data_IF_240968636587
#
_entry.id   IF_240968636587
#
_cell.length_a   1.000
_cell.length_b   1.000
_cell.length_c   1.000
_cell.angle_alpha   90.00
_cell.angle_beta   90.00
_cell.angle_gamma   90.00
#
_symmetry.space_group_name_H-M   'P 1'
#
loop_
_entity.id
_entity.type
_entity.pdbx_description
1 polymer ?
2 polymer ?
3 non-polymer ?
4 non-polymer ?
5 water ?
#
# COMPACT_ATOMS: atom_id res chain seq x y z
N UNK A 2 1.96 -3.11 -21.11
CA UNK A 2 0.63 -2.69 -20.71
C UNK A 2 0.64 -1.32 -20.04
N UNK A 3 -0.46 -0.57 -20.21
CA UNK A 3 -0.61 0.77 -19.65
C UNK A 3 -0.55 0.75 -18.12
N UNK A 4 0.01 1.78 -17.52
CA UNK A 4 0.10 1.93 -16.08
C UNK A 4 -1.26 2.49 -15.59
N UNK A 5 -1.86 1.83 -14.62
CA UNK A 5 -3.08 2.29 -13.98
C UNK A 5 -2.73 3.14 -12.78
N UNK A 6 -3.63 4.04 -12.40
CA UNK A 6 -3.39 4.92 -11.26
C UNK A 6 -4.54 4.85 -10.28
N UNK A 7 -4.25 4.74 -8.99
CA UNK A 7 -5.28 4.72 -7.95
C UNK A 7 -5.18 6.04 -7.23
N UNK A 8 -6.28 6.75 -7.14
CA UNK A 8 -6.31 8.01 -6.40
C UNK A 8 -6.17 7.72 -4.92
N UNK A 9 -5.49 8.61 -4.22
CA UNK A 9 -5.33 8.48 -2.78
C UNK A 9 -6.50 9.05 -2.03
N UNK A 10 -7.38 9.82 -2.71
CA UNK A 10 -8.44 10.59 -2.08
C UNK A 10 -8.05 12.07 -1.98
N UNK A 11 -6.73 12.37 -2.03
CA UNK A 11 -6.23 13.75 -1.98
C UNK A 11 -5.75 14.16 -3.33
N UNK A 12 -6.30 15.27 -3.87
CA UNK A 12 -5.82 15.83 -5.14
C UNK A 12 -4.38 16.30 -5.03
N UNK A 13 -4.02 16.87 -3.88
CA UNK A 13 -2.67 17.34 -3.57
C UNK A 13 -1.67 16.17 -3.63
N UNK A 14 -1.96 15.09 -2.91
CA UNK A 14 -1.10 13.90 -2.90
C UNK A 14 -1.07 13.26 -4.28
N UNK A 15 -2.23 13.16 -4.96
CA UNK A 15 -2.25 12.61 -6.32
C UNK A 15 -1.35 13.42 -7.25
N UNK A 16 -1.38 14.74 -7.17
CA UNK A 16 -0.51 15.56 -8.04
C UNK A 16 0.97 15.26 -7.73
N UNK A 17 1.34 15.19 -6.46
CA UNK A 17 2.74 14.87 -6.09
C UNK A 17 3.18 13.53 -6.67
N UNK A 18 2.28 12.56 -6.70
CA UNK A 18 2.56 11.23 -7.22
C UNK A 18 2.50 11.12 -8.73
N UNK A 19 2.14 12.21 -9.41
CA UNK A 19 2.00 12.21 -10.86
C UNK A 19 0.69 11.63 -11.31
N UNK A 20 -0.34 11.64 -10.46
CA UNK A 20 -1.67 11.17 -10.81
C UNK A 20 -2.32 10.12 -9.95
N UNK A 21 -1.56 9.55 -9.01
CA UNK A 21 -2.05 8.53 -8.10
C UNK A 21 -1.01 7.46 -7.92
N UNK A 22 -1.34 6.44 -7.14
CA UNK A 22 -0.47 5.28 -6.90
C UNK A 22 -0.48 4.44 -8.18
N UNK A 23 0.71 4.09 -8.70
CA UNK A 23 0.84 3.37 -9.96
C UNK A 23 0.80 1.87 -9.85
N UNK A 24 0.21 1.22 -10.87
CA UNK A 24 0.36 -0.19 -11.04
C UNK A 24 1.77 -0.43 -11.61
N UNK A 25 2.26 -1.69 -11.56
CA UNK A 25 3.56 -2.05 -12.07
C UNK A 25 4.65 -1.31 -11.31
N UNK A 26 4.41 -1.05 -10.04
CA UNK A 26 5.35 -0.35 -9.18
C UNK A 26 5.10 -0.70 -7.72
N UNK A 27 6.16 -0.58 -6.93
CA UNK A 27 6.08 -0.64 -5.49
C UNK A 27 6.22 0.80 -5.00
N UNK A 28 5.19 1.28 -4.31
CA UNK A 28 5.25 2.59 -3.68
C UNK A 28 5.46 2.32 -2.22
N UNK A 29 6.53 2.89 -1.64
CA UNK A 29 6.81 2.73 -0.23
C UNK A 29 6.51 4.02 0.46
N UNK A 30 5.65 4.00 1.50
CA UNK A 30 5.25 5.19 2.26
C UNK A 30 5.78 5.06 3.70
N UNK A 31 6.68 5.96 4.14
CA UNK A 31 7.27 5.83 5.45
C UNK A 31 7.08 7.07 6.29
N UNK A 32 7.11 6.84 7.59
CA UNK A 32 6.90 7.86 8.59
C UNK A 32 6.64 7.24 9.94
N UNK A 33 6.37 8.11 10.91
CA UNK A 33 6.08 7.69 12.26
C UNK A 33 4.65 7.17 12.35
N UNK A 34 4.33 6.54 13.48
CA UNK A 34 2.98 6.08 13.74
C UNK A 34 2.03 7.30 13.72
N UNK A 35 0.91 7.17 13.02
CA UNK A 35 -0.04 8.27 12.89
C UNK A 35 0.34 9.29 11.83
N UNK A 36 1.46 9.06 11.08
CA UNK A 36 1.89 9.97 9.98
C UNK A 36 0.90 9.92 8.79
N UNK A 37 0.06 8.89 8.72
CA UNK A 37 -0.93 8.75 7.66
C UNK A 37 -0.72 7.57 6.74
N UNK A 38 0.41 6.89 6.88
CA UNK A 38 0.73 5.76 6.04
C UNK A 38 -0.31 4.63 6.12
N UNK A 39 -0.83 4.32 7.33
CA UNK A 39 -1.83 3.26 7.46
C UNK A 39 -3.20 3.77 7.01
N UNK A 40 -3.52 5.05 7.27
CA UNK A 40 -4.77 5.65 6.83
C UNK A 40 -4.79 5.64 5.30
N UNK A 41 -3.63 5.89 4.68
CA UNK A 41 -3.51 5.86 3.23
C UNK A 41 -3.71 4.46 2.70
N UNK A 42 -3.16 3.44 3.33
CA UNK A 42 -3.35 2.02 2.97
C UNK A 42 -4.85 1.66 3.01
N UNK A 43 -5.56 2.03 4.11
CA UNK A 43 -6.99 1.76 4.25
C UNK A 43 -7.81 2.49 3.18
N UNK A 44 -7.41 3.72 2.83
CA UNK A 44 -8.12 4.52 1.83
C UNK A 44 -7.95 3.91 0.45
N UNK A 45 -6.70 3.52 0.08
CA UNK A 45 -6.41 2.90 -1.23
C UNK A 45 -7.20 1.59 -1.42
N UNK A 46 -7.36 0.83 -0.34
CA UNK A 46 -8.11 -0.45 -0.34
C UNK A 46 -9.57 -0.22 -0.73
N UNK A 47 -10.13 0.98 -0.46
CA UNK A 47 -11.47 1.36 -0.91
C UNK A 47 -11.41 1.97 -2.31
N UNK A 48 -10.51 2.95 -2.52
CA UNK A 48 -10.43 3.69 -3.79
C UNK A 48 -10.20 2.80 -4.99
N UNK A 49 -9.39 1.76 -4.83
CA UNK A 49 -9.08 0.85 -5.94
C UNK A 49 -10.32 0.18 -6.54
N UNK A 50 -11.36 0.03 -5.73
CA UNK A 50 -12.59 -0.62 -6.11
C UNK A 50 -13.48 0.24 -7.00
N UNK A 51 -13.28 1.57 -6.98
CA UNK A 51 -14.07 2.52 -7.75
C UNK A 51 -13.76 2.39 -9.23
N UNK A 52 -14.67 2.82 -10.13
CA UNK A 52 -14.33 2.89 -11.56
C UNK A 52 -13.28 3.98 -11.85
N UNK A 53 -12.62 3.99 -13.02
CA UNK A 53 -11.53 4.96 -13.27
C UNK A 53 -11.91 6.43 -13.24
N UNK A 54 -13.13 6.78 -13.66
CA UNK A 54 -13.54 8.21 -13.58
C UNK A 54 -13.75 8.68 -12.11
N UNK A 55 -13.69 7.75 -11.16
CA UNK A 55 -13.75 8.04 -9.74
C UNK A 55 -12.40 7.76 -9.05
N UNK A 56 -11.36 7.49 -9.83
CA UNK A 56 -10.02 7.29 -9.34
C UNK A 56 -9.62 5.88 -8.99
N UNK A 57 -10.41 4.88 -9.37
CA UNK A 57 -10.09 3.50 -9.07
C UNK A 57 -9.76 2.69 -10.29
N UNK A 58 -9.65 1.39 -10.10
CA UNK A 58 -9.34 0.47 -11.19
C UNK A 58 -10.35 -0.67 -11.28
N UNK A 59 -11.57 -0.49 -10.77
CA UNK A 59 -12.59 -1.55 -10.75
C UNK A 59 -11.98 -2.85 -10.21
N UNK A 60 -11.18 -2.76 -9.15
CA UNK A 60 -10.43 -3.90 -8.65
C UNK A 60 -10.75 -4.26 -7.24
N UNK A 61 -10.04 -5.23 -6.75
CA UNK A 61 -10.11 -5.67 -5.37
C UNK A 61 -8.70 -5.49 -4.77
N UNK A 62 -8.62 -5.58 -3.44
CA UNK A 62 -7.42 -5.35 -2.69
C UNK A 62 -7.06 -6.54 -1.85
N UNK A 63 -5.75 -6.69 -1.59
CA UNK A 63 -5.20 -7.72 -0.70
C UNK A 63 -4.34 -6.97 0.34
N UNK A 64 -4.51 -7.27 1.63
CA UNK A 64 -3.85 -6.57 2.71
C UNK A 64 -3.13 -7.54 3.58
N UNK A 65 -1.80 -7.42 3.60
CA UNK A 65 -0.94 -8.22 4.46
C UNK A 65 -0.60 -7.31 5.66
N UNK A 66 -0.98 -7.75 6.85
CA UNK A 66 -0.80 -7.03 8.08
C UNK A 66 0.31 -7.67 8.91
N UNK A 67 1.31 -6.90 9.32
CA UNK A 67 2.37 -7.47 10.17
C UNK A 67 2.31 -6.98 11.63
N UNK A 68 1.55 -5.91 11.95
CA UNK A 68 1.54 -5.28 13.28
C UNK A 68 0.15 -4.98 13.81
N UNK A 69 -0.88 -5.71 13.38
CA UNK A 69 -2.26 -5.44 13.82
C UNK A 69 -2.68 -4.01 13.51
N UNK A 70 -2.47 -3.60 12.29
CA UNK A 70 -2.87 -2.27 11.87
C UNK A 70 -4.19 -2.27 11.14
N UNK A 71 -4.67 -3.44 10.67
CA UNK A 71 -5.90 -3.49 9.89
C UNK A 71 -7.16 -3.30 10.70
N UNK A 72 -7.97 -2.31 10.31
CA UNK A 72 -9.23 -1.99 10.99
C UNK A 72 -10.38 -2.08 10.03
N UNK A 73 -11.12 -3.21 10.02
CA UNK A 73 -12.29 -3.32 9.14
C UNK A 73 -13.31 -2.22 9.36
N UNK A 74 -13.49 -1.73 10.60
CA UNK A 74 -14.44 -0.64 10.84
C UNK A 74 -14.00 0.66 10.15
N UNK A 75 -12.68 0.87 9.98
CA UNK A 75 -12.21 2.07 9.29
C UNK A 75 -12.54 1.96 7.79
N UNK A 76 -12.34 0.78 7.16
CA UNK A 76 -12.75 0.60 5.75
C UNK A 76 -14.24 0.88 5.60
N UNK A 77 -15.06 0.39 6.56
CA UNK A 77 -16.50 0.61 6.53
C UNK A 77 -16.86 2.08 6.53
N UNK A 78 -16.26 2.84 7.46
CA UNK A 78 -16.49 4.28 7.60
C UNK A 78 -16.11 5.01 6.33
N UNK A 79 -14.95 4.67 5.74
CA UNK A 79 -14.50 5.30 4.49
C UNK A 79 -15.50 4.98 3.38
N UNK A 80 -15.91 3.71 3.28
CA UNK A 80 -16.85 3.33 2.21
C UNK A 80 -18.16 4.09 2.33
N UNK A 81 -18.76 4.05 3.52
CA UNK A 81 -20.08 4.70 3.78
C UNK A 81 -20.03 6.21 3.51
N UNK A 82 -18.95 6.89 3.91
CA UNK A 82 -18.83 8.34 3.65
C UNK A 82 -18.53 8.71 2.19
N UNK A 83 -18.13 7.74 1.35
CA UNK A 83 -17.90 7.94 -0.08
C UNK A 83 -19.09 7.45 -0.97
N UNK A 84 -20.22 7.10 -0.34
CA UNK A 84 -21.42 6.66 -1.05
C UNK A 84 -21.43 5.21 -1.45
N UNK A 85 -20.57 4.38 -0.84
CA UNK A 85 -20.47 2.96 -1.16
C UNK A 85 -21.08 2.12 -0.07
N UNK A 86 -21.35 0.87 -0.44
CA UNK A 86 -21.92 -0.14 0.44
C UNK A 86 -20.75 -0.76 1.23
N UNK A 87 -20.68 -0.53 2.56
CA UNK A 87 -19.55 -1.07 3.33
C UNK A 87 -19.36 -2.57 3.30
N UNK A 88 -20.45 -3.38 3.26
CA UNK A 88 -20.31 -4.83 3.22
C UNK A 88 -19.68 -5.28 1.92
N UNK A 89 -20.06 -4.67 0.80
CA UNK A 89 -19.49 -5.05 -0.50
C UNK A 89 -18.02 -4.63 -0.57
N UNK A 90 -17.73 -3.47 -0.02
CA UNK A 90 -16.35 -2.98 0.00
C UNK A 90 -15.45 -3.88 0.82
N UNK A 91 -15.89 -4.29 2.02
CA UNK A 91 -15.10 -5.20 2.82
C UNK A 91 -14.91 -6.56 2.17
N UNK A 92 -15.92 -7.01 1.41
CA UNK A 92 -15.84 -8.29 0.71
C UNK A 92 -14.78 -8.29 -0.40
N UNK A 93 -14.42 -7.11 -0.89
CA UNK A 93 -13.39 -6.95 -1.93
C UNK A 93 -12.02 -6.66 -1.33
N UNK A 94 -11.83 -6.81 0.01
CA UNK A 94 -10.53 -6.68 0.64
C UNK A 94 -10.20 -8.02 1.29
N UNK A 95 -9.24 -8.75 0.71
CA UNK A 95 -8.78 -10.02 1.27
C UNK A 95 -7.63 -9.67 2.23
N UNK A 96 -7.74 -10.10 3.48
CA UNK A 96 -6.81 -9.78 4.55
C UNK A 96 -6.03 -11.00 5.03
N UNK A 97 -4.76 -10.80 5.45
CA UNK A 97 -4.01 -11.87 6.12
C UNK A 97 -3.06 -11.26 7.12
N UNK A 98 -2.96 -11.89 8.29
CA UNK A 98 -1.99 -11.49 9.30
C UNK A 98 -0.76 -12.29 9.07
N UNK A 99 0.38 -11.60 8.92
CA UNK A 99 1.68 -12.28 8.78
C UNK A 99 2.22 -12.49 10.18
N UNK A 100 2.54 -13.71 10.56
CA UNK A 100 2.99 -14.04 11.92
C UNK A 100 4.45 -13.80 12.14
N UNK A 101 5.26 -13.88 11.09
CA UNK A 101 6.71 -13.70 11.10
C UNK A 101 7.12 -13.47 9.64
N UNK A 102 8.43 -13.21 9.37
CA UNK A 102 8.90 -12.87 8.02
C UNK A 102 8.81 -14.03 7.06
N UNK A 103 9.03 -15.26 7.54
CA UNK A 103 8.90 -16.40 6.64
C UNK A 103 7.43 -16.62 6.23
N UNK A 104 6.50 -16.42 7.15
CA UNK A 104 5.07 -16.55 6.88
C UNK A 104 4.68 -15.42 5.89
N UNK A 105 5.27 -14.23 6.09
CA UNK A 105 5.06 -13.08 5.17
C UNK A 105 5.44 -13.45 3.75
N UNK A 106 6.56 -14.16 3.57
CA UNK A 106 6.96 -14.60 2.22
C UNK A 106 5.96 -15.60 1.66
N UNK A 107 5.55 -16.59 2.46
CA UNK A 107 4.57 -17.58 2.01
C UNK A 107 3.26 -16.86 1.61
N UNK A 108 2.86 -15.80 2.38
CA UNK A 108 1.64 -15.08 2.04
C UNK A 108 1.69 -14.40 0.69
N UNK A 109 2.87 -13.98 0.26
CA UNK A 109 3.06 -13.37 -1.07
C UNK A 109 2.89 -14.42 -2.16
N UNK A 110 3.33 -15.67 -1.94
CA UNK A 110 3.11 -16.75 -2.90
C UNK A 110 1.61 -17.11 -2.95
N UNK A 111 0.91 -17.08 -1.81
CA UNK A 111 -0.53 -17.31 -1.81
C UNK A 111 -1.25 -16.17 -2.47
N UNK A 112 -0.76 -14.95 -2.29
CA UNK A 112 -1.39 -13.80 -2.94
C UNK A 112 -1.37 -14.02 -4.45
N UNK A 113 -0.28 -14.54 -4.98
CA UNK A 113 -0.18 -14.76 -6.42
C UNK A 113 -1.26 -15.71 -6.91
N UNK A 114 -1.61 -16.73 -6.13
CA UNK A 114 -2.68 -17.69 -6.48
C UNK A 114 -4.03 -16.97 -6.66
N UNK A 115 -4.37 -16.07 -5.72
CA UNK A 115 -5.61 -15.32 -5.79
C UNK A 115 -5.56 -14.34 -6.96
N UNK A 116 -4.43 -13.66 -7.17
CA UNK A 116 -4.27 -12.71 -8.28
C UNK A 116 -4.46 -13.46 -9.61
N UNK A 117 -3.85 -14.64 -9.74
CA UNK A 117 -4.05 -15.43 -10.98
C UNK A 117 -5.50 -15.82 -11.20
N UNK A 118 -6.17 -16.24 -10.13
CA UNK A 118 -7.57 -16.67 -10.20
C UNK A 118 -8.46 -15.54 -10.67
N UNK A 119 -8.21 -14.32 -10.18
CA UNK A 119 -9.09 -13.21 -10.48
C UNK A 119 -8.68 -12.36 -11.64
N UNK A 120 -7.55 -12.65 -12.30
CA UNK A 120 -6.94 -11.80 -13.31
C UNK A 120 -7.86 -11.37 -14.47
N UNK A 121 -8.61 -12.32 -15.04
CA UNK A 121 -9.44 -12.05 -16.18
C UNK A 121 -10.91 -12.00 -15.81
N UNK A 122 -11.23 -11.74 -14.53
CA UNK A 122 -12.62 -11.60 -14.11
C UNK A 122 -12.97 -10.11 -14.24
N UNK A 123 -14.21 -9.76 -13.89
CA UNK A 123 -14.64 -8.34 -13.93
C UNK A 123 -14.00 -7.51 -12.80
N UNK A 124 -13.52 -8.15 -11.71
CA UNK A 124 -12.91 -7.41 -10.59
C UNK A 124 -11.59 -8.07 -10.21
N UNK A 125 -10.55 -7.81 -11.01
CA UNK A 125 -9.22 -8.41 -10.71
C UNK A 125 -8.59 -7.75 -9.50
N UNK A 126 -7.62 -8.42 -8.87
CA UNK A 126 -6.85 -7.78 -7.80
C UNK A 126 -6.09 -6.65 -8.45
N UNK A 127 -6.12 -5.42 -7.89
CA UNK A 127 -5.34 -4.32 -8.43
C UNK A 127 -4.46 -3.64 -7.43
N UNK A 128 -4.53 -4.04 -6.15
CA UNK A 128 -3.71 -3.45 -5.11
C UNK A 128 -3.31 -4.54 -4.11
N UNK A 129 -2.03 -4.63 -3.81
CA UNK A 129 -1.49 -5.50 -2.77
C UNK A 129 -0.80 -4.60 -1.74
N UNK A 130 -1.30 -4.60 -0.53
CA UNK A 130 -0.74 -3.82 0.56
C UNK A 130 0.07 -4.69 1.47
N UNK A 131 1.26 -4.22 1.88
CA UNK A 131 2.06 -4.87 2.94
C UNK A 131 2.33 -3.79 3.99
N UNK A 132 1.63 -3.85 5.13
CA UNK A 132 1.79 -2.78 6.14
C UNK A 132 2.93 -3.13 7.11
N UNK A 133 3.92 -2.21 7.23
CA UNK A 133 5.12 -2.35 8.00
C UNK A 133 5.86 -3.53 7.44
N UNK A 134 6.11 -3.48 6.10
CA UNK A 134 6.86 -4.50 5.34
C UNK A 134 8.12 -5.02 6.03
N UNK A 135 8.84 -4.15 6.74
CA UNK A 135 10.11 -4.53 7.36
C UNK A 135 10.03 -4.95 8.83
N UNK A 136 8.88 -4.77 9.52
CA UNK A 136 8.82 -5.01 10.98
C UNK A 136 9.32 -6.41 11.39
N UNK A 137 8.83 -7.46 10.75
CA UNK A 137 9.31 -8.81 11.09
C UNK A 137 10.76 -9.03 10.72
N UNK A 138 11.24 -8.47 9.58
CA UNK A 138 12.63 -8.63 9.17
C UNK A 138 13.54 -7.93 10.18
N UNK A 139 13.14 -6.79 10.71
CA UNK A 139 13.98 -6.04 11.63
C UNK A 139 13.99 -6.68 13.01
N UNK A 140 12.92 -7.36 13.37
CA UNK A 140 12.78 -8.04 14.65
C UNK A 140 13.56 -9.37 14.65
N UNK A 141 13.61 -10.05 13.50
CA UNK A 141 14.24 -11.38 13.37
C UNK A 141 15.69 -11.36 12.96
N UNK A 142 16.08 -10.51 12.01
CA UNK A 142 17.46 -10.44 11.53
C UNK A 142 18.06 -9.27 12.24
N UNK A 143 18.59 -9.55 13.45
CA UNK A 143 19.02 -8.51 14.35
C UNK A 143 20.29 -8.91 15.07
N UNK A 144 21.09 -7.94 15.43
CA UNK A 144 22.33 -8.20 16.11
C UNK A 144 23.54 -8.09 15.22
N UNK A 145 24.66 -8.56 15.74
CA UNK A 145 25.95 -8.44 15.10
C UNK A 145 26.00 -9.03 13.70
N UNK A 146 26.34 -8.20 12.73
CA UNK A 146 26.44 -8.61 11.34
C UNK A 146 25.15 -9.10 10.74
N UNK A 147 23.98 -8.72 11.28
CA UNK A 147 22.69 -9.17 10.74
C UNK A 147 22.27 -8.39 9.52
N UNK A 148 22.83 -7.17 9.31
CA UNK A 148 22.42 -6.27 8.23
C UNK A 148 22.45 -6.94 6.86
N UNK A 149 23.58 -7.58 6.51
CA UNK A 149 23.73 -8.26 5.22
C UNK A 149 22.60 -9.27 4.95
N UNK A 150 22.34 -10.19 5.90
CA UNK A 150 21.28 -11.18 5.69
C UNK A 150 19.88 -10.54 5.69
N UNK A 151 19.63 -9.55 6.57
CA UNK A 151 18.33 -8.86 6.51
C UNK A 151 18.13 -8.21 5.15
N UNK A 152 19.17 -7.53 4.62
CA UNK A 152 19.05 -6.84 3.32
C UNK A 152 18.83 -7.84 2.17
N UNK A 153 19.51 -9.01 2.20
CA UNK A 153 19.34 -10.05 1.17
C UNK A 153 17.91 -10.62 1.21
N UNK A 154 17.36 -10.85 2.43
CA UNK A 154 16.02 -11.40 2.59
C UNK A 154 14.97 -10.38 2.15
N UNK A 155 15.20 -9.12 2.47
CA UNK A 155 14.31 -8.04 2.07
C UNK A 155 14.41 -7.82 0.57
N UNK A 156 15.61 -7.89 0.00
CA UNK A 156 15.81 -7.71 -1.45
C UNK A 156 15.02 -8.75 -2.22
N UNK A 157 15.02 -10.00 -1.74
CA UNK A 157 14.29 -11.10 -2.38
C UNK A 157 12.78 -10.93 -2.26
N UNK A 158 12.30 -10.54 -1.06
CA UNK A 158 10.91 -10.27 -0.80
C UNK A 158 10.43 -9.15 -1.72
N UNK A 159 11.20 -8.06 -1.84
CA UNK A 159 10.84 -6.96 -2.73
C UNK A 159 10.87 -7.37 -4.21
N UNK A 160 11.79 -8.26 -4.60
CA UNK A 160 11.84 -8.76 -5.98
C UNK A 160 10.56 -9.59 -6.29
N UNK A 161 10.07 -10.38 -5.32
CA UNK A 161 8.86 -11.17 -5.52
C UNK A 161 7.68 -10.20 -5.69
N UNK A 162 7.64 -9.13 -4.88
CA UNK A 162 6.59 -8.11 -4.98
C UNK A 162 6.64 -7.34 -6.26
N UNK A 163 7.86 -6.98 -6.73
CA UNK A 163 8.02 -6.27 -8.01
C UNK A 163 7.48 -7.14 -9.14
N UNK A 164 7.76 -8.45 -9.04
CA UNK A 164 7.31 -9.41 -10.06
C UNK A 164 5.80 -9.43 -10.12
N UNK A 165 5.09 -9.51 -8.96
CA UNK A 165 3.62 -9.48 -8.95
C UNK A 165 3.08 -8.18 -9.51
N UNK A 166 3.66 -7.00 -9.14
CA UNK A 166 3.24 -5.71 -9.69
C UNK A 166 3.30 -5.67 -11.21
N UNK A 167 4.44 -6.09 -11.73
CA UNK A 167 4.72 -6.02 -13.18
C UNK A 167 4.02 -7.13 -13.99
N UNK A 168 4.01 -8.34 -13.49
CA UNK A 168 3.39 -9.46 -14.19
C UNK A 168 1.84 -9.37 -14.22
N UNK A 169 1.19 -8.92 -13.12
CA UNK A 169 -0.27 -8.90 -13.04
C UNK A 169 -0.88 -7.50 -13.07
N UNK A 170 -0.05 -6.48 -13.31
CA UNK A 170 -0.47 -5.09 -13.46
C UNK A 170 -1.25 -4.64 -12.22
N UNK A 171 -0.61 -4.81 -11.08
CA UNK A 171 -1.16 -4.35 -9.82
C UNK A 171 -0.26 -3.31 -9.18
N UNK A 172 -0.84 -2.49 -8.30
CA UNK A 172 -0.07 -1.56 -7.50
C UNK A 172 0.32 -2.28 -6.19
N UNK A 173 1.59 -2.24 -5.81
CA UNK A 173 2.06 -2.81 -4.55
C UNK A 173 2.33 -1.62 -3.67
N UNK A 174 1.68 -1.55 -2.52
CA UNK A 174 1.79 -0.41 -1.63
C UNK A 174 2.33 -0.91 -0.33
N UNK A 175 3.48 -0.40 0.10
CA UNK A 175 4.06 -0.89 1.35
C UNK A 175 4.35 0.23 2.31
N UNK A 176 4.28 -0.05 3.57
CA UNK A 176 4.61 0.97 4.54
C UNK A 176 5.79 0.59 5.35
N UNK A 177 6.39 1.59 6.01
CA UNK A 177 7.51 1.36 6.91
C UNK A 177 7.62 2.46 7.96
N UNK A 178 8.05 2.08 9.17
CA UNK A 178 8.29 3.06 10.24
C UNK A 178 9.69 3.59 9.96
N UNK A 179 9.99 4.81 10.40
CA UNK A 179 11.33 5.38 10.19
C UNK A 179 12.35 4.57 11.02
N UNK A 186 21.27 5.35 5.83
CA UNK A 186 22.28 4.92 4.86
C UNK A 186 21.99 3.54 4.26
N UNK A 187 20.88 2.89 4.61
CA UNK A 187 20.56 1.59 4.02
C UNK A 187 20.03 1.69 2.59
N UNK A 188 20.28 0.63 1.80
CA UNK A 188 19.78 0.56 0.43
C UNK A 188 18.28 0.30 0.50
N UNK A 189 17.53 0.75 -0.51
CA UNK A 189 16.07 0.55 -0.63
C UNK A 189 15.77 0.22 -2.07
N UNK A 190 14.78 -0.66 -2.37
CA UNK A 190 14.53 -1.02 -3.77
C UNK A 190 13.10 -0.72 -4.27
N UNK A 191 12.28 0.01 -3.48
CA UNK A 191 10.94 0.42 -3.94
C UNK A 191 11.09 1.30 -5.15
N UNK A 192 10.06 1.36 -6.00
CA UNK A 192 10.06 2.18 -7.18
C UNK A 192 9.99 3.64 -6.77
N UNK A 193 9.16 3.92 -5.74
CA UNK A 193 8.92 5.28 -5.31
C UNK A 193 8.80 5.32 -3.82
N UNK A 194 9.54 6.22 -3.16
CA UNK A 194 9.51 6.38 -1.73
C UNK A 194 8.91 7.71 -1.36
N UNK A 195 7.97 7.69 -0.47
CA UNK A 195 7.28 8.89 -0.02
C UNK A 195 7.44 8.99 1.49
N UNK A 196 7.91 10.12 1.96
CA UNK A 196 8.01 10.39 3.39
C UNK A 196 6.77 11.16 3.85
N UNK A 197 6.13 10.73 4.94
CA UNK A 197 4.96 11.37 5.52
C UNK A 197 5.27 11.88 6.89
N UNK A 198 4.72 13.04 7.24
CA UNK A 198 4.94 13.60 8.56
C UNK A 198 3.73 14.42 8.97
N UNK A 199 3.58 14.64 10.28
CA UNK A 199 2.47 15.42 10.80
C UNK A 199 2.85 16.86 10.71
N UNK A 200 1.98 17.67 10.14
CA UNK A 200 2.24 19.09 9.98
C UNK A 200 1.31 19.94 10.83
N UNK A 201 1.45 21.25 10.62
CA UNK A 201 0.66 22.28 11.30
C UNK A 201 -0.82 22.17 10.92
N UNK A 202 -1.69 22.43 11.90
CA UNK A 202 -3.12 22.46 11.72
C UNK A 202 -3.80 21.13 11.50
N UNK A 203 -3.19 20.06 12.03
CA UNK A 203 -3.72 18.72 11.91
C UNK A 203 -3.54 18.09 10.53
N UNK A 204 -2.75 18.70 9.66
CA UNK A 204 -2.55 18.15 8.32
C UNK A 204 -1.42 17.12 8.32
N UNK A 205 -1.30 16.40 7.20
CA UNK A 205 -0.16 15.52 6.95
C UNK A 205 0.55 16.12 5.75
N UNK A 206 1.88 16.00 5.71
CA UNK A 206 2.71 16.54 4.66
C UNK A 206 3.41 15.39 4.03
N UNK A 207 3.46 15.36 2.72
CA UNK A 207 4.12 14.29 1.99
C UNK A 207 5.25 14.84 1.13
N UNK A 208 6.38 14.16 1.12
CA UNK A 208 7.53 14.52 0.31
C UNK A 208 8.06 13.30 -0.40
N UNK A 209 8.43 13.45 -1.67
CA UNK A 209 9.02 12.35 -2.41
C UNK A 209 10.51 12.32 -2.10
N UNK A 210 11.05 11.14 -1.90
CA UNK A 210 12.46 10.94 -1.55
C UNK A 210 13.16 10.40 -2.78
N UNK A 211 14.25 11.06 -3.17
CA UNK A 211 15.07 10.68 -4.32
C UNK A 211 14.24 10.53 -5.60
N UNK A 212 13.30 11.48 -5.88
CA UNK A 212 12.44 11.40 -7.08
C UNK A 212 12.48 12.66 -7.98
N UNK A 213 13.62 12.83 -8.70
CA UNK A 213 13.73 13.93 -9.68
C UNK A 213 12.84 13.72 -10.91
N UNK A 214 12.48 12.44 -11.20
CA UNK A 214 11.59 12.05 -12.30
C UNK A 214 10.19 12.65 -12.15
N UNK A 215 9.82 13.06 -10.91
CA UNK A 215 8.53 13.66 -10.58
C UNK A 215 8.71 15.12 -10.13
N UNK A 216 7.58 15.87 -10.04
CA UNK A 216 7.67 17.29 -9.64
C UNK A 216 8.23 17.59 -8.24
N UNK A 217 8.99 18.70 -8.14
CA UNK A 217 9.49 19.20 -6.86
C UNK A 217 8.27 19.82 -6.14
N UNK A 218 8.16 19.56 -4.86
CA UNK A 218 7.05 20.05 -4.07
C UNK A 218 6.72 19.13 -2.93
N UNK A 219 5.76 19.53 -2.15
CA UNK A 219 5.24 18.71 -1.08
C UNK A 219 3.74 18.81 -1.16
N UNK A 220 3.05 17.71 -0.80
CA UNK A 220 1.61 17.68 -0.76
C UNK A 220 1.15 17.78 0.67
N UNK A 221 -0.01 18.36 0.83
CA UNK A 221 -0.68 18.51 2.09
C UNK A 221 -2.04 17.84 2.00
N UNK A 222 -2.38 17.04 3.02
CA UNK A 222 -3.65 16.34 3.03
C UNK A 222 -4.12 16.17 4.44
N UNK A 223 -5.36 15.70 4.57
CA UNK A 223 -6.03 15.50 5.85
C UNK A 223 -6.47 14.07 6.04
N UNK A 224 -6.58 13.64 7.30
CA UNK A 224 -7.12 12.33 7.66
C UNK A 224 -8.54 12.67 8.11
N UNK A 225 -9.55 12.18 7.36
CA UNK A 225 -10.96 12.48 7.63
C UNK A 225 -11.83 11.22 7.74
N UNK A 226 -13.15 11.42 7.86
CA UNK A 226 -14.17 10.36 7.85
C UNK A 226 -14.24 9.67 6.46
N UNK A 227 -13.71 10.33 5.39
CA UNK A 227 -13.57 9.74 4.05
C UNK A 227 -12.17 9.07 3.85
N UNK A 228 -11.37 8.97 4.90
CA UNK A 228 -10.05 8.38 4.84
C UNK A 228 -9.02 9.46 4.63
N UNK A 229 -8.65 9.70 3.38
CA UNK A 229 -7.66 10.71 3.01
C UNK A 229 -8.34 11.64 2.07
N UNK A 230 -8.18 12.95 2.27
CA UNK A 230 -8.62 13.97 1.35
C UNK A 230 -7.79 15.21 1.55
N UNK A 231 -7.96 16.22 0.73
CA UNK A 231 -7.19 17.48 0.90
C UNK A 231 -7.49 18.15 2.25
C UNK B 1 -5.05 -16.63 3.47
N UNK B 2 -5.72 -15.79 2.62
CA UNK B 2 -6.35 -14.56 2.97
C UNK B 2 -7.79 -14.91 3.21
N UNK B 3 -8.46 -13.97 3.89
CA UNK B 3 -9.87 -14.06 4.13
C UNK B 3 -10.49 -12.75 3.91
N UNK B 4 -11.69 -12.72 3.44
CA UNK B 4 -12.53 -11.58 3.17
C UNK B 4 -12.66 -10.89 4.50
N UNK B 5 -12.49 -9.59 4.39
CA UNK B 5 -12.60 -8.70 5.53
C UNK B 5 -14.10 -8.64 5.93
N UNK B 6 -14.40 -8.36 7.26
X LIG C 1 -8.34 -12.83 -21.13
X LIG C 1 -6.94 -12.92 -21.53
X LIG C 1 -9.12 -12.25 -22.59
X LIG C 1 -8.95 -14.47 -21.06
X LIG C 1 -10.03 -11.69 -22.35
X LIG C 1 -9.44 -13.01 -23.29
X LIG C 1 -8.49 -11.57 -23.14
X LIG C 1 -8.31 -15.11 -20.45
X LIG C 1 -9.94 -14.54 -20.61
X LIG C 1 -9.02 -14.98 -22.02
X LIG D 1 -11.00 11.31 -9.77
X LIG D 1 -12.42 11.48 -9.40
X LIG D 1 -10.39 12.96 -9.99
X LIG D 1 -10.17 11.06 -8.23
X LIG D 1 -9.56 13.21 -9.33
X LIG D 1 -9.98 13.16 -10.98
X LIG D 1 -11.16 13.71 -9.83
X LIG D 1 -10.19 11.95 -7.61
X LIG D 1 -10.62 10.27 -7.62
X LIG D 1 -9.11 10.81 -8.31
X LIG E 1 -1.55 12.34 -15.33
X LIG E 1 -0.85 11.06 -15.16
X LIG E 1 -2.64 12.45 -13.97
X LIG E 1 -0.43 13.58 -14.80
X LIG E 1 -3.18 11.53 -13.81
X LIG E 1 -3.40 13.22 -14.07
X LIG E 1 -2.11 12.67 -13.03
X LIG E 1 -0.03 14.14 -15.66
X LIG E 1 0.43 13.21 -14.26
X LIG E 1 -0.86 14.37 -14.19
X LIG F 1 -1.36 6.32 9.79
#
# INVERSE_FOLDING_TARGET
MATIGRISTGSKSLDKLLGGGIETQAITEVFGEFGSGKTQLAHTLAVMVQLPPEEGGLNGSAMYIDTENTFRPERLREIAQNRGLDPDEVLDNVAYARAFNSNHQMLLVQQAEDMIKELLNTDRPVKLLIVDSLTSHFRSEYIGRGALAERQQKLAKHLADLHRLANLYDIAVFVTNQVQANGGHILAHSATLRVYLRKGKGGKRIARLIDAPHLPEGEAVFSITEKGIED
XFHTAX
DMS S O C1 C2 H11 H12 H13 H21 H22 H23
DMS S O C1 C2 H11 H12 H13 H21 H22 H23
DMS S O C1 C2 H11 H12 H13 H21 H22 H23
CA CA
#
